data_IF_631907595059
#
_entry.id   IF_631907595059
#
_cell.length_a   1.000
_cell.length_b   1.000
_cell.length_c   1.000
_cell.angle_alpha   90.00
_cell.angle_beta   90.00
_cell.angle_gamma   90.00
#
_symmetry.space_group_name_H-M   'P 1'
#
loop_
_entity.id
_entity.type
_entity.pdbx_description
1 polymer ?
#
# COMPACT_ATOMS: atom_id res chain seq x y z
N UNK A 1 -4.31 -25.10 15.16
CA UNK A 1 -5.65 -24.88 16.05
C UNK A 1 -6.92 -23.76 15.25
N UNK A 2 -7.78 -24.87 15.52
CA UNK A 2 -9.66 -24.74 14.72
C UNK A 2 -10.33 -23.12 15.89
N UNK A 3 -9.92 -22.45 15.52
CA UNK A 3 -10.93 -21.47 16.11
C UNK A 3 -12.37 -21.57 16.25
N UNK A 4 -13.04 -21.57 17.05
CA UNK A 4 -14.44 -22.08 16.78
C UNK A 4 -15.28 -20.86 16.81
N UNK A 5 -16.43 -20.86 16.04
CA UNK A 5 -16.69 -19.95 15.34
C UNK A 5 -17.78 -19.41 16.49
N UNK A 6 -18.03 -18.08 16.54
CA UNK A 6 -19.47 -17.75 18.04
C UNK A 6 -20.38 -17.70 17.36
N UNK A 7 -21.41 -17.65 17.78
CA UNK A 7 -22.79 -17.66 17.77
C UNK A 7 -23.16 -16.68 16.70
N UNK A 8 -23.08 -15.38 17.15
CA UNK A 8 -23.02 -14.18 15.76
C UNK A 8 -22.74 -14.42 14.33
N UNK A 9 -21.41 -14.98 14.78
CA UNK A 9 -20.72 -15.20 12.83
C UNK A 9 -21.51 -16.64 12.82
N UNK A 10 -22.00 -17.51 13.58
CA UNK A 10 -22.85 -18.78 12.26
C UNK A 10 -24.46 -18.23 12.43
N UNK A 11 -24.58 -16.93 13.24
CA UNK A 11 -25.81 -16.52 12.64
C UNK A 11 -25.64 -15.69 11.21
N UNK A 12 -24.87 -14.84 11.36
CA UNK A 12 -24.83 -14.14 10.30
C UNK A 12 -24.36 -15.10 8.77
N UNK A 13 -23.79 -16.31 8.82
CA UNK A 13 -23.31 -17.03 7.87
C UNK A 13 -24.77 -17.38 6.99
N UNK A 14 -25.83 -18.25 8.27
CA UNK A 14 -26.92 -18.35 7.61
C UNK A 14 -27.71 -17.45 7.17
N UNK A 15 -28.15 -16.28 7.61
CA UNK A 15 -28.29 -15.08 6.93
C UNK A 15 -28.13 -14.93 5.29
N UNK A 16 -26.27 -14.96 5.43
CA UNK A 16 -26.02 -14.64 3.92
C UNK A 16 -26.23 -15.83 3.47
N UNK A 17 -26.18 -17.25 3.50
CA UNK A 17 -26.49 -18.05 2.82
C UNK A 17 -28.22 -17.99 2.40
N UNK A 18 -29.01 -17.63 3.03
CA UNK A 18 -30.75 -17.40 2.71
C UNK A 18 -30.41 -16.17 1.68
N UNK A 19 -29.46 -15.08 1.87
CA UNK A 19 -29.91 -14.26 0.74
C UNK A 19 -28.88 -15.09 -0.45
N UNK A 20 -27.91 -16.05 -0.76
CA UNK A 20 -27.54 -16.63 -2.02
C UNK A 20 -28.57 -17.08 -2.79
N UNK A 21 -29.57 -18.19 -1.85
CA UNK A 21 -30.47 -18.62 -2.27
C UNK A 21 -31.54 -17.86 -2.61
N UNK A 22 -31.79 -16.56 -1.89
CA UNK A 22 -32.99 -15.68 -2.58
C UNK A 22 -32.50 -14.80 -3.90
N UNK A 23 -31.00 -14.15 -4.17
CA UNK A 23 -30.59 -13.96 -5.24
C UNK A 23 -30.81 -14.99 -6.63
N UNK A 24 -30.53 -16.42 -6.59
CA UNK A 24 -30.64 -17.89 -7.15
C UNK A 24 -31.85 -17.40 -7.73
N UNK A 25 -32.55 -17.46 -6.68
CA UNK A 25 -34.54 -17.63 -6.99
C UNK A 25 -35.12 -16.33 -8.22
N UNK A 26 -34.48 -15.14 -7.86
CA UNK A 26 -34.77 -14.26 -8.30
C UNK A 26 -34.17 -14.28 -9.94
N UNK A 27 -32.89 -14.81 -9.71
CA UNK A 27 -31.94 -15.16 -11.54
C UNK A 27 -32.83 -16.07 -11.90
N UNK A 28 -33.52 -17.13 -11.58
CA UNK A 28 -34.28 -18.06 -12.23
C UNK A 28 -35.94 -17.45 -12.43
N UNK A 29 -36.13 -16.93 -11.74
CA UNK A 29 -37.61 -15.96 -11.85
C UNK A 29 -37.69 -14.94 -13.02
N UNK A 30 -36.59 -14.29 -12.99
CA UNK A 30 -36.29 -13.64 -14.50
C UNK A 30 -35.41 -14.07 -15.85
N UNK A 31 -35.44 -15.53 -15.62
CA UNK A 31 -34.97 -16.53 -16.45
C UNK A 31 -33.46 -16.23 -16.91
N UNK A 32 -32.67 -15.76 -16.08
CA UNK A 32 -31.13 -15.86 -16.42
C UNK A 32 -30.56 -17.07 -15.91
N UNK A 33 -30.11 -17.57 -16.81
CA UNK A 33 -29.57 -18.88 -16.43
C UNK A 33 -27.85 -18.99 -16.72
N UNK A 34 -27.15 -19.42 -15.83
CA UNK A 34 -26.04 -19.43 -16.14
C UNK A 34 -25.61 -21.24 -16.97
N UNK A 35 -25.42 -21.15 -18.45
CA UNK A 35 -25.36 -22.38 -19.00
C UNK A 35 -24.36 -23.47 -18.50
N UNK A 36 -23.06 -23.40 -18.16
CA UNK A 36 -22.21 -23.93 -18.08
C UNK A 36 -22.43 -24.97 -16.40
N UNK A 37 -23.09 -23.62 -15.75
CA UNK A 37 -23.70 -24.22 -14.08
C UNK A 37 -25.02 -25.36 -14.13
N UNK A 38 -25.45 -25.26 -15.46
CA UNK A 38 -26.96 -25.98 -15.85
C UNK A 38 -26.38 -26.95 -16.44
N UNK A 39 -25.42 -27.24 -17.32
CA UNK A 39 -25.26 -28.35 -17.98
C UNK A 39 -24.23 -29.42 -16.99
N UNK A 40 -23.37 -28.60 -16.06
CA UNK A 40 -22.82 -29.42 -14.65
C UNK A 40 -23.92 -30.17 -13.92
N UNK A 41 -24.99 -29.40 -14.19
CA UNK A 41 -26.14 -29.47 -13.11
C UNK A 41 -26.95 -30.99 -13.81
N UNK A 42 -27.19 -30.56 -15.37
CA UNK A 42 -27.67 -31.71 -16.11
C UNK A 42 -26.42 -33.28 -15.91
N UNK A 43 -25.67 -32.76 -15.92
CA UNK A 43 -24.41 -33.67 -16.03
C UNK A 43 -24.56 -34.94 -14.49
N UNK A 44 -25.16 -34.15 -13.55
CA UNK A 44 -25.21 -35.01 -12.14
C UNK A 44 -26.74 -35.62 -12.23
N UNK A 45 -27.29 -34.95 -12.72
CA UNK A 45 -28.60 -35.39 -12.59
C UNK A 45 -29.72 -36.61 -12.60
N UNK A 46 -28.53 -37.70 -13.61
CA UNK A 46 -28.85 -38.65 -14.38
C UNK A 46 -30.04 -38.66 -14.87
N UNK A 47 -30.19 -38.04 -16.04
CA UNK A 47 -31.31 -37.36 -16.91
C UNK A 47 -32.66 -36.76 -16.06
N UNK A 48 -32.69 -36.54 -14.95
CA UNK A 48 -33.40 -35.97 -14.03
C UNK A 48 -34.01 -34.32 -14.55
N UNK A 49 -34.75 -34.07 -15.21
CA UNK A 49 -34.95 -32.57 -15.23
C UNK A 49 -35.31 -31.94 -13.82
N UNK A 50 -35.83 -32.94 -12.87
CA UNK A 50 -36.09 -32.05 -11.07
C UNK A 50 -34.71 -32.00 -10.17
N UNK A 51 -33.88 -33.04 -10.82
CA UNK A 51 -32.86 -33.01 -10.04
C UNK A 51 -31.99 -32.34 -10.60
N UNK A 52 -32.02 -32.11 -11.83
CA UNK A 52 -31.07 -31.12 -12.54
C UNK A 52 -30.71 -29.65 -11.61
N UNK A 53 -32.43 -29.03 -12.03
CA UNK A 53 -32.88 -28.20 -11.37
C UNK A 53 -32.47 -27.67 -10.15
N UNK A 54 -32.79 -28.40 -8.77
CA UNK A 54 -32.46 -29.01 -7.72
C UNK A 54 -30.99 -28.72 -7.53
N UNK A 55 -29.86 -29.32 -7.96
CA UNK A 55 -28.60 -29.62 -8.42
C UNK A 55 -27.80 -28.40 -8.43
N UNK A 56 -28.78 -27.53 -9.62
CA UNK A 56 -28.20 -26.53 -10.18
C UNK A 56 -28.66 -25.42 -9.23
N UNK A 57 -29.39 -25.16 -8.30
CA UNK A 57 -29.61 -24.01 -7.19
C UNK A 57 -28.39 -24.17 -6.66
N UNK A 58 -28.04 -25.42 -6.01
CA UNK A 58 -27.00 -26.03 -5.15
C UNK A 58 -25.27 -25.14 -5.54
N UNK A 59 -25.43 -25.51 -6.89
CA UNK A 59 -23.82 -25.09 -7.61
C UNK A 59 -23.55 -23.91 -8.07
N UNK A 60 -24.97 -22.76 -8.48
CA UNK A 60 -25.18 -22.05 -8.22
C UNK A 60 -25.24 -21.02 -7.28
N UNK A 61 -25.68 -21.29 -6.49
CA UNK A 61 -24.93 -20.69 -4.90
C UNK A 61 -23.75 -20.78 -3.93
N UNK A 62 -23.19 -22.17 -5.05
CA UNK A 62 -22.09 -22.11 -4.36
C UNK A 62 -20.73 -21.34 -5.30
N UNK A 63 -21.12 -20.85 -6.87
CA UNK A 63 -20.37 -20.29 -7.42
C UNK A 63 -20.44 -18.41 -7.28
N UNK A 64 -21.53 -18.12 -6.34
CA UNK A 64 -21.60 -17.49 -5.92
C UNK A 64 -20.93 -16.77 -4.91
N UNK A 65 -20.74 -17.94 -3.70
CA UNK A 65 -19.80 -17.95 -2.43
C UNK A 65 -18.83 -17.62 -2.94
N UNK A 66 -17.88 -18.37 -4.42
CA UNK A 66 -16.69 -18.96 -4.56
C UNK A 66 -16.26 -16.78 -5.39
N UNK A 67 -17.38 -16.96 -5.91
CA UNK A 67 -16.80 -15.33 -6.42
C UNK A 67 -16.47 -14.20 -5.35
N UNK A 68 -17.63 -14.23 -4.13
CA UNK A 68 -17.75 -13.29 -3.34
C UNK A 68 -15.94 -13.52 -2.65
N UNK A 69 -16.00 -14.45 -2.24
CA UNK A 69 -14.71 -14.60 -1.46
C UNK A 69 -13.18 -14.48 -2.28
N UNK A 70 -13.34 -14.72 -3.94
CA UNK A 70 -12.27 -14.07 -4.71
C UNK A 70 -12.62 -12.60 -4.57
N UNK A 71 -13.57 -12.03 -4.78
CA UNK A 71 -13.64 -10.04 -4.73
C UNK A 71 -13.14 -9.83 -3.00
N UNK A 72 -13.18 -10.84 -2.12
CA UNK A 72 -13.02 -10.15 -0.76
C UNK A 72 -11.22 -10.67 -0.84
N UNK A 73 -10.36 -11.36 -1.72
CA UNK A 73 -9.34 -11.89 -1.53
C UNK A 73 -8.66 -10.25 -2.80
N UNK A 74 -8.85 -9.95 -3.58
CA UNK A 74 -8.61 -9.14 -4.43
C UNK A 74 -8.72 -7.73 -4.12
N UNK A 75 -9.58 -7.72 -3.07
CA UNK A 75 -9.45 -6.02 -2.27
C UNK A 75 -8.70 -6.39 -1.32
N UNK A 76 -8.08 -7.40 -0.58
CA UNK A 76 -7.48 -7.39 0.29
C UNK A 76 -6.23 -7.32 -0.55
N UNK A 77 -5.36 -7.98 -1.85
CA UNK A 77 -4.40 -7.30 -2.14
C UNK A 77 -4.38 -6.30 -3.07
N UNK A 78 -5.27 -5.39 -2.97
CA UNK A 78 -5.32 -4.22 -3.68
C UNK A 78 -5.13 -3.11 -2.66
N UNK A 79 -5.65 -3.56 -1.36
CA UNK A 79 -5.19 -2.92 -0.36
C UNK A 79 -4.07 -2.88 -0.07
N UNK A 80 -3.27 -3.85 0.41
CA UNK A 80 -2.05 -3.81 0.48
C UNK A 80 -1.04 -3.31 -0.38
N UNK A 81 -1.06 -3.57 -1.87
CA UNK A 81 -0.47 -3.05 -2.62
C UNK A 81 0.17 -1.27 -2.76
N UNK A 82 -1.57 -0.86 -2.44
CA UNK A 82 -1.94 0.65 -2.28
C UNK A 82 -0.74 1.03 -0.91
N UNK A 83 -0.96 0.99 -0.02
CA UNK A 83 -0.06 0.51 1.56
C UNK A 83 0.94 0.87 1.04
N UNK A 84 1.39 -0.42 0.09
CA UNK A 84 3.08 -0.25 -0.19
C UNK A 84 3.62 0.73 -1.17
N UNK A 85 2.57 0.93 -1.98
CA UNK A 85 3.20 2.66 -3.13
C UNK A 85 3.14 3.86 -2.42
N UNK A 86 2.10 3.72 -1.41
CA UNK A 86 2.52 4.82 -0.53
C UNK A 86 3.60 5.09 0.45
N UNK A 87 3.91 4.13 0.91
CA UNK A 87 4.87 4.02 1.96
C UNK A 87 6.81 3.92 0.93
N UNK A 88 6.53 3.58 -0.25
CA UNK A 88 7.64 3.48 -0.99
C UNK A 88 8.38 5.14 -1.51
N UNK A 89 6.88 5.39 -2.27
CA UNK A 89 6.51 7.09 -2.64
C UNK A 89 7.24 8.03 -1.96
N UNK A 90 7.18 7.82 -0.11
CA UNK A 90 6.94 8.73 0.87
C UNK A 90 8.80 8.53 1.01
N UNK A 91 9.57 7.45 1.02
CA UNK A 91 11.12 7.57 1.25
C UNK A 91 11.85 7.53 0.25
N UNK A 92 11.13 7.56 -0.85
CA UNK A 92 11.98 8.12 -2.29
C UNK A 92 12.61 9.47 -2.52
N UNK A 93 10.99 10.35 -1.95
CA UNK A 93 11.44 11.45 -1.61
C UNK A 93 12.38 12.22 -0.65
N UNK A 94 12.11 11.15 0.63
CA UNK A 94 12.65 11.90 1.66
C UNK A 94 14.27 11.55 1.22
N UNK A 95 14.92 10.69 0.64
CA UNK A 95 16.16 10.46 0.14
C UNK A 95 16.61 11.80 -0.75
N UNK A 96 15.87 12.04 -1.50
CA UNK A 96 16.30 13.08 -2.34
C UNK A 96 16.63 14.32 -2.30
N UNK A 97 15.41 14.73 -1.18
CA UNK A 97 15.60 15.71 -0.64
C UNK A 97 16.87 16.16 0.16
N UNK A 98 16.96 14.95 1.12
CA UNK A 98 18.00 14.76 1.90
C UNK A 98 19.70 15.07 0.95
N UNK A 99 20.03 14.29 -0.04
CA UNK A 99 20.97 14.38 -1.14
C UNK A 99 20.89 16.18 -1.52
N UNK A 100 19.21 16.97 -1.73
CA UNK A 100 19.49 17.92 -2.39
C UNK A 100 20.65 19.39 -1.12
N UNK A 101 19.91 18.83 0.03
CA UNK A 101 20.13 19.47 1.19
C UNK A 101 21.80 19.51 1.56
N UNK A 102 22.00 18.34 1.52
CA UNK A 102 23.90 18.15 1.74
C UNK A 102 24.38 18.64 0.88
N UNK A 103 24.09 18.50 -0.67
CA UNK A 103 24.77 19.33 -1.28
C UNK A 103 24.76 20.96 -0.98
N UNK A 104 23.58 21.29 -0.76
CA UNK A 104 23.60 22.86 -0.58
C UNK A 104 24.88 23.04 -0.09
N UNK A 105 24.50 22.64 1.56
CA UNK A 105 25.46 22.62 2.81
C UNK A 105 26.79 23.04 2.21
N UNK A 106 27.74 21.71 1.45
CA UNK A 106 28.81 21.35 0.87
C UNK A 106 29.33 22.50 0.10
N UNK A 107 28.05 23.31 -0.43
CA UNK A 107 28.22 24.19 -1.64
C UNK A 107 28.67 25.55 -0.43
N UNK A 108 28.14 25.92 0.70
CA UNK A 108 28.25 26.81 1.49
C UNK A 108 29.20 27.08 2.05
N UNK A 109 30.04 25.81 2.62
CA UNK A 109 31.05 25.48 3.05
C UNK A 109 32.21 26.07 2.40
N UNK A 110 32.31 25.58 0.92
CA UNK A 110 33.40 25.75 -0.06
C UNK A 110 33.32 27.21 -0.29
N UNK A 111 32.56 27.94 -0.13
CA UNK A 111 32.43 29.59 -0.37
C UNK A 111 32.72 29.92 0.73
N UNK A 112 32.63 29.62 2.13
CA UNK A 112 33.20 30.60 3.14
C UNK A 112 34.53 30.31 3.58
N UNK A 113 35.13 28.29 2.87
CA UNK A 113 36.81 28.31 2.89
C UNK A 113 37.51 29.16 2.11
N UNK A 114 36.78 29.76 0.85
CA UNK A 114 37.02 30.62 -0.05
C UNK A 114 37.58 32.07 0.14
N UNK A 115 36.70 32.56 1.17
CA UNK A 115 37.01 33.90 1.45
C UNK A 115 37.73 34.33 2.70
N UNK A 116 38.25 33.32 3.74
CA UNK A 116 39.40 33.55 4.50
C UNK A 116 40.60 33.58 4.34
N UNK A 117 41.12 33.83 2.85
CA UNK A 117 42.37 33.92 2.77
C UNK A 117 42.95 35.77 3.37
N UNK A 118 42.85 35.61 4.10
CA UNK A 118 43.77 37.07 5.40
C UNK A 118 44.84 36.94 4.59
N UNK A 119 45.88 37.72 3.61
CA UNK A 119 46.72 37.91 3.13
C UNK A 119 47.83 38.22 4.14
N UNK A 120 48.76 37.01 4.20
CA UNK A 120 50.23 37.20 4.95
C UNK A 120 50.19 38.76 5.44
N UNK A 121 50.68 39.20 4.27
CA UNK A 121 51.12 40.51 4.19
C UNK A 121 50.52 41.71 4.96
N UNK A 122 48.95 41.82 4.91
CA UNK A 122 48.08 42.31 5.95
C UNK A 122 48.31 41.90 7.62
N UNK A 123 48.84 40.62 8.13
CA UNK A 123 49.26 40.08 9.46
C UNK A 123 50.26 40.53 10.13
N UNK A 124 51.62 40.63 8.88
CA UNK A 124 53.13 41.10 8.93
C UNK A 124 53.06 42.25 9.23
N UNK A 125 52.28 43.40 8.77
CA UNK A 125 52.14 44.91 8.61
C UNK A 125 51.54 45.32 10.28
N UNK A 126 50.66 44.63 10.46
CA UNK A 126 50.11 44.63 12.09
C UNK A 126 50.39 44.31 12.86
N UNK A 127 51.79 43.22 13.01
CA UNK A 127 52.29 42.80 14.26
C UNK A 127 53.57 44.02 14.20
N UNK A 128 54.19 44.46 12.92
CA UNK A 128 55.35 45.28 12.81
C UNK A 128 54.94 46.21 13.67
N UNK A 129 53.63 46.60 13.27
CA UNK A 129 53.31 48.13 14.38
C UNK A 129 53.17 48.26 15.51
N UNK A 130 52.63 47.08 16.23
CA UNK A 130 52.72 46.83 17.72
C UNK A 130 53.82 46.73 17.95
N UNK A 131 54.90 45.91 17.50
CA UNK A 131 56.23 45.90 18.14
C UNK A 131 56.90 47.28 18.36
N UNK A 132 56.72 48.19 17.38
CA UNK A 132 57.03 49.33 17.53
C UNK A 132 56.46 50.10 18.53
N UNK A 133 54.89 49.96 18.45
CA UNK A 133 54.39 50.74 19.56
C UNK A 133 54.95 50.05 20.86
N UNK A 134 55.11 49.19 21.46
CA UNK A 134 55.84 49.05 22.72
C UNK A 134 57.08 48.93 23.08
N UNK A 135 57.98 48.92 21.80
CA UNK A 135 59.38 49.29 21.87
C UNK A 135 59.14 50.83 22.52
N UNK A 136 58.41 51.75 21.78
CA UNK A 136 58.33 53.55 22.48
C UNK A 136 58.18 53.62 23.99
N UNK A 137 57.46 52.51 23.84
CA UNK A 137 56.66 52.51 26.01
C UNK A 137 57.72 51.97 26.79
N UNK A 138 58.57 51.73 26.74
CA UNK A 138 59.80 51.36 27.36
C UNK A 138 61.48 52.25 27.28
N UNK A 139 61.22 52.82 26.45
CA UNK A 139 62.25 54.09 26.29
C UNK A 139 61.80 55.41 26.42
#
# INVERSE_FOLDING_TARGET
MFGLKNSSERSADRLLEEKLYEQVAQDLAQGKRRDGIWAKALANSNGSEYQAQSLYIKYHVQALKDELQLQNEINEQVSQVKKQEKSQHISTNYSSFVEAVEATNNLYEQQQNKKTSLNPLFAFIFFAVIVIFLFKLIA
#
